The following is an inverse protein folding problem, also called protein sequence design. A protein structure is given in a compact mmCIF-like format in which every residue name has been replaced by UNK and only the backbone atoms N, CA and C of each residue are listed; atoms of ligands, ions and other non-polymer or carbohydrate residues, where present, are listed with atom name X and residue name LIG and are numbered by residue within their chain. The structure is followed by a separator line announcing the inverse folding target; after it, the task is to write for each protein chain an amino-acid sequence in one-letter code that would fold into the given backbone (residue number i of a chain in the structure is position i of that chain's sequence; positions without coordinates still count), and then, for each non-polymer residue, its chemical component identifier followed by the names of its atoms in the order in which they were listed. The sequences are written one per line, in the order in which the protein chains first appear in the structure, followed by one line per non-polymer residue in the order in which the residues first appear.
data_IF_039862998525
#
_entry.id   IF_039862998525
#
_cell.length_a   1.000
_cell.length_b   1.000
_cell.length_c   1.000
_cell.angle_alpha   90.00
_cell.angle_beta   90.00
_cell.angle_gamma   90.00
#
_symmetry.space_group_name_H-M   'P 1'
#
loop_
_entity.id
_entity.type
_entity.pdbx_description
1 polymer ?
#
# COMPACT_ATOMS: atom_id res chain seq x y z
N UNK A 1 -30.40 -27.10 72.17
CA UNK A 1 -28.92 -26.75 71.61
C UNK A 1 -29.17 -25.11 71.36
N UNK A 2 -28.04 -24.04 71.59
CA UNK A 2 -27.84 -22.75 72.01
C UNK A 2 -28.03 -22.28 70.55
N UNK A 3 -28.60 -20.79 70.45
CA UNK A 3 -28.55 -20.20 68.77
C UNK A 3 -27.14 -20.57 68.34
N UNK A 4 -26.69 -20.25 69.14
CA UNK A 4 -25.00 -20.14 69.16
C UNK A 4 -24.01 -21.30 68.34
N UNK A 5 -25.14 -22.61 68.87
CA UNK A 5 -24.11 -23.91 68.07
C UNK A 5 -24.75 -23.86 66.60
N UNK A 6 -26.17 -23.38 66.43
CA UNK A 6 -26.49 -23.45 65.04
C UNK A 6 -25.83 -22.51 64.27
N UNK A 7 -25.72 -21.19 64.53
CA UNK A 7 -25.14 -20.13 64.08
C UNK A 7 -23.45 -20.83 63.41
N UNK A 8 -22.83 -21.14 64.17
CA UNK A 8 -21.59 -21.86 64.16
C UNK A 8 -21.42 -22.91 63.00
N UNK A 9 -22.43 -24.04 63.02
CA UNK A 9 -22.55 -24.81 62.17
C UNK A 9 -22.84 -24.28 60.79
N UNK A 10 -23.72 -23.55 61.15
CA UNK A 10 -24.03 -22.84 59.37
C UNK A 10 -23.03 -22.01 58.65
N UNK A 11 -21.91 -21.52 59.58
CA UNK A 11 -20.54 -20.84 59.28
C UNK A 11 -19.57 -21.97 58.90
N UNK A 12 -19.63 -22.90 59.31
CA UNK A 12 -18.59 -24.05 58.82
C UNK A 12 -19.17 -24.81 57.71
N UNK A 13 -20.32 -24.51 57.55
CA UNK A 13 -20.75 -25.34 55.93
C UNK A 13 -20.93 -24.32 54.50
N UNK A 14 -20.69 -23.02 55.09
CA UNK A 14 -20.36 -21.79 54.10
C UNK A 14 -18.97 -21.96 53.50
N UNK A 15 -18.61 -22.34 52.37
CA UNK A 15 -17.53 -22.74 51.74
C UNK A 15 -17.31 -20.91 51.17
N UNK A 16 -16.43 -20.77 51.59
CA UNK A 16 -15.63 -19.02 51.52
C UNK A 16 -15.78 -19.15 49.86
N UNK A 17 -16.52 -17.86 49.09
CA UNK A 17 -16.86 -17.70 47.96
C UNK A 17 -15.69 -17.86 47.21
N UNK A 18 -15.34 -18.23 45.85
CA UNK A 18 -14.57 -18.31 45.48
C UNK A 18 -13.59 -17.90 45.22
N UNK A 19 -12.24 -18.08 45.10
CA UNK A 19 -10.62 -17.81 45.38
C UNK A 19 -11.00 -17.06 43.67
N UNK A 20 -10.60 -15.82 43.81
CA UNK A 20 -10.12 -14.84 42.60
C UNK A 20 -8.93 -16.30 41.81
N UNK A 21 -9.24 -16.24 40.69
CA UNK A 21 -8.44 -17.37 39.80
C UNK A 21 -7.17 -16.80 39.82
N UNK A 22 -5.86 -17.81 40.44
CA UNK A 22 -4.27 -16.93 40.25
C UNK A 22 -4.31 -18.26 39.42
N UNK A 23 -3.06 -17.44 38.43
CA UNK A 23 -2.10 -18.14 37.26
C UNK A 23 -1.03 -18.31 37.26
N UNK A 24 -0.15 -19.03 37.72
CA UNK A 24 1.11 -19.23 37.89
C UNK A 24 1.84 -18.37 36.60
N UNK A 25 2.95 -17.78 36.77
CA UNK A 25 3.51 -16.62 35.74
C UNK A 25 5.23 -16.91 36.32
N UNK A 26 5.71 -16.74 34.62
CA UNK A 26 7.64 -17.03 35.11
C UNK A 26 7.94 -16.13 35.32
N UNK A 27 7.43 -14.81 35.53
CA UNK A 27 8.33 -13.51 36.08
C UNK A 27 7.44 -12.90 37.09
N UNK A 28 6.30 -13.37 38.05
CA UNK A 28 5.54 -12.76 39.08
C UNK A 28 4.51 -13.34 40.14
N UNK A 29 5.22 -14.94 39.56
CA UNK A 29 4.61 -16.11 40.83
C UNK A 29 3.28 -16.19 40.11
N UNK A 30 2.22 -16.73 41.47
CA UNK A 30 0.92 -17.14 40.94
C UNK A 30 0.20 -15.57 40.96
N UNK A 31 -0.49 -15.06 39.86
CA UNK A 31 -1.10 -13.63 40.05
C UNK A 31 -2.68 -14.08 39.65
N UNK A 32 -3.33 -13.05 40.07
CA UNK A 32 -4.83 -12.84 39.46
C UNK A 32 -4.90 -12.39 37.96
N UNK A 33 -5.33 -12.93 37.60
CA UNK A 33 -6.12 -11.70 36.02
C UNK A 33 -5.63 -10.59 35.77
N UNK A 34 -6.35 -9.58 37.05
CA UNK A 34 -6.31 -7.80 37.21
C UNK A 34 -5.09 -7.68 37.28
N UNK A 35 -4.20 -8.33 37.95
CA UNK A 35 -2.69 -8.02 37.83
C UNK A 35 -1.90 -8.48 37.18
N UNK A 36 -2.35 -9.53 36.73
CA UNK A 36 -1.26 -9.84 35.02
C UNK A 36 -1.57 -8.49 34.39
N UNK A 37 -3.21 -8.24 33.78
CA UNK A 37 -3.25 -6.80 32.65
C UNK A 37 -3.13 -6.09 33.40
N UNK A 38 -2.93 -5.28 34.65
CA UNK A 38 -2.15 -4.08 35.44
C UNK A 38 -0.85 -4.29 34.42
N UNK A 39 -0.47 -5.14 34.79
CA UNK A 39 0.99 -5.29 34.41
C UNK A 39 1.46 -5.39 32.77
N UNK A 40 0.69 -6.05 31.96
CA UNK A 40 0.86 -6.01 30.81
C UNK A 40 0.00 -4.84 29.98
N UNK A 41 -0.63 -4.73 29.92
CA UNK A 41 -1.72 -3.62 29.19
C UNK A 41 -0.94 -2.56 29.09
N UNK A 42 -0.14 -1.84 29.68
CA UNK A 42 0.41 -0.40 29.47
C UNK A 42 1.92 -1.24 28.40
N UNK A 43 2.96 -1.95 28.92
CA UNK A 43 3.46 -2.68 27.45
C UNK A 43 3.01 -3.02 26.33
N UNK A 44 1.82 -3.46 26.09
CA UNK A 44 1.08 -3.67 25.74
C UNK A 44 0.97 -2.29 24.16
N UNK A 45 0.20 -1.87 25.01
CA UNK A 45 -0.05 -0.23 24.58
C UNK A 45 1.47 0.29 23.78
N UNK A 46 2.62 0.26 24.60
CA UNK A 46 3.73 1.05 24.15
C UNK A 46 4.06 0.23 22.89
N UNK A 47 3.75 -1.36 22.38
CA UNK A 47 4.32 -1.70 21.46
C UNK A 47 3.05 -1.67 20.36
N UNK A 48 2.09 -1.43 20.78
CA UNK A 48 0.84 -1.69 20.01
C UNK A 48 1.11 0.06 19.20
N UNK A 49 1.26 1.03 19.70
CA UNK A 49 1.71 2.01 19.27
C UNK A 49 3.06 2.22 17.95
N UNK A 50 3.63 1.42 17.78
CA UNK A 50 4.96 0.67 16.60
C UNK A 50 4.63 0.21 15.52
N UNK A 51 2.74 -0.58 15.50
CA UNK A 51 2.63 -1.26 15.02
C UNK A 51 1.85 0.08 14.09
N UNK A 52 1.79 1.38 14.14
CA UNK A 52 0.70 2.11 13.26
C UNK A 52 -0.86 2.37 13.84
N UNK A 53 -0.82 1.59 14.76
CA UNK A 53 -2.65 1.69 15.43
C UNK A 53 -2.83 3.26 15.71
N UNK A 54 -3.88 3.68 15.22
CA UNK A 54 -4.37 5.28 15.87
C UNK A 54 -4.01 5.13 17.56
N UNK A 55 -4.11 6.11 18.22
CA UNK A 55 -4.48 6.29 19.45
C UNK A 55 -5.74 5.99 19.84
N UNK A 56 -6.25 6.02 18.91
CA UNK A 56 -7.90 5.72 19.53
C UNK A 56 -8.32 4.22 19.76
N UNK A 57 -8.14 3.62 18.80
CA UNK A 57 -8.12 1.85 18.76
C UNK A 57 -6.91 1.21 19.80
N UNK A 58 -6.16 1.83 20.28
CA UNK A 58 -5.14 1.27 21.20
C UNK A 58 -5.95 0.73 22.32
N UNK A 59 -6.52 1.22 23.23
CA UNK A 59 -7.48 1.12 24.15
C UNK A 59 -8.26 -0.11 23.76
N UNK A 60 -8.82 -0.43 22.65
CA UNK A 60 -9.89 -1.59 22.53
C UNK A 60 -9.12 -2.71 21.79
N UNK A 61 -7.68 -2.19 21.09
CA UNK A 61 -6.70 -3.49 20.77
C UNK A 61 -6.34 -4.29 22.23
N UNK A 62 -6.08 -3.51 23.09
CA UNK A 62 -5.34 -3.70 24.25
C UNK A 62 -6.36 -4.99 25.15
N UNK A 63 -7.72 -3.88 24.95
CA UNK A 63 -8.80 -4.73 25.48
C UNK A 63 -8.99 -6.20 25.13
N UNK A 64 -9.35 -6.27 24.04
CA UNK A 64 -9.28 -7.79 22.54
C UNK A 64 -8.19 -8.73 23.42
N UNK A 65 -6.89 -8.59 22.99
CA UNK A 65 -5.70 -8.88 23.52
C UNK A 65 -5.97 -9.53 24.87
N UNK A 66 -6.44 -8.78 26.09
CA UNK A 66 -5.92 -9.22 27.35
C UNK A 66 -7.43 -10.37 27.24
N UNK A 67 -8.52 -10.32 26.81
CA UNK A 67 -9.58 -10.56 26.81
C UNK A 67 -9.46 -11.68 26.27
N UNK A 68 -9.39 -11.87 25.07
CA UNK A 68 -8.48 -13.25 24.51
C UNK A 68 -7.27 -14.34 25.22
N UNK A 69 -6.83 -13.58 26.18
CA UNK A 69 -5.75 -14.18 26.80
C UNK A 69 -6.28 -15.06 28.30
N UNK A 70 -6.98 -13.85 28.85
CA UNK A 70 -8.03 -14.03 30.00
C UNK A 70 -9.04 -15.62 29.45
N UNK A 71 -9.48 -15.78 28.09
CA UNK A 71 -9.99 -17.11 27.89
C UNK A 71 -8.96 -18.62 27.64
N UNK A 72 -7.85 -18.35 26.92
CA UNK A 72 -7.07 -18.95 27.29
C UNK A 72 -6.40 -19.44 28.34
N UNK A 73 -6.11 -18.63 28.96
CA UNK A 73 -5.32 -19.25 30.42
C UNK A 73 -6.93 -19.75 31.73
N UNK A 74 -8.30 -19.81 31.04
CA UNK A 74 -9.40 -20.43 31.33
C UNK A 74 -8.98 -21.82 31.29
N UNK A 75 -8.92 -22.08 29.42
CA UNK A 75 -8.66 -23.44 29.27
C UNK A 75 -7.45 -23.93 29.72
N UNK A 76 -6.51 -22.90 29.68
CA UNK A 76 -4.87 -23.24 30.07
C UNK A 76 -4.46 -22.87 31.09
N UNK A 77 -4.61 -22.98 32.25
CA UNK A 77 -4.38 -22.37 33.56
C UNK A 77 -2.71 -22.03 33.81
N UNK A 78 -1.51 -22.85 33.27
CA UNK A 78 -0.29 -22.65 33.42
C UNK A 78 0.34 -22.31 32.21
N UNK A 79 -0.37 -22.21 30.97
CA UNK A 79 0.35 -21.32 30.22
C UNK A 79 1.13 -20.32 30.34
N UNK A 80 1.33 -19.68 31.23
CA UNK A 80 2.01 -18.58 31.69
C UNK A 80 3.80 -18.94 32.83
N UNK A 81 3.28 -20.21 33.10
CA UNK A 81 3.93 -20.54 34.43
C UNK A 81 5.73 -20.90 33.42
N UNK A 82 6.22 -20.89 32.22
CA UNK A 82 7.02 -20.63 31.99
C UNK A 82 7.41 -19.64 31.19
N UNK A 83 6.65 -18.86 30.78
CA UNK A 83 6.56 -17.58 30.05
C UNK A 83 7.39 -16.48 30.58
N UNK A 84 8.20 -15.63 29.74
CA UNK A 84 8.54 -14.17 30.43
C UNK A 84 7.69 -13.09 30.21
N UNK A 85 7.83 -12.37 30.89
CA UNK A 85 6.68 -10.68 30.85
C UNK A 85 6.27 -10.70 29.06
N UNK A 86 7.72 -10.36 28.82
CA UNK A 86 7.82 -9.83 27.16
C UNK A 86 7.08 -10.65 26.60
N UNK A 87 7.43 -11.71 26.48
CA UNK A 87 7.11 -13.14 25.48
C UNK A 87 5.64 -13.00 25.94
N UNK A 88 5.05 -13.36 27.25
CA UNK A 88 3.27 -12.74 27.94
C UNK A 88 2.59 -11.69 26.87
N UNK A 89 3.17 -10.72 26.96
CA UNK A 89 2.89 -9.41 26.32
C UNK A 89 2.63 -9.55 24.60
N UNK A 90 3.65 -10.31 24.29
CA UNK A 90 4.11 -10.78 22.67
C UNK A 90 2.90 -11.57 22.18
N UNK A 91 2.30 -12.50 23.16
CA UNK A 91 1.07 -13.73 22.90
C UNK A 91 -0.52 -12.37 23.05
N UNK A 92 -0.45 -11.70 23.92
CA UNK A 92 -1.68 -10.85 23.63
C UNK A 92 -1.85 -10.14 22.51
N UNK A 93 -0.65 -9.52 22.48
CA UNK A 93 -0.81 -8.72 21.21
C UNK A 93 -0.63 -9.64 20.18
N UNK A 94 -0.51 -10.47 19.71
CA UNK A 94 -0.44 -11.82 18.73
C UNK A 94 -1.97 -12.27 18.71
N UNK A 95 -3.16 -11.84 19.51
CA UNK A 95 -4.09 -12.23 19.83
C UNK A 95 -5.20 -10.80 18.98
N UNK A 96 -4.29 -9.85 19.84
CA UNK A 96 -5.14 -8.47 19.89
C UNK A 96 -6.17 -7.86 18.70
N UNK A 97 -5.72 -7.99 17.10
CA UNK A 97 -6.05 -7.97 16.24
C UNK A 97 -6.14 -6.54 15.57
N UNK A 98 -4.70 -6.25 16.11
CA UNK A 98 -3.96 -4.82 15.80
C UNK A 98 -3.56 -4.28 14.40
N UNK A 99 -3.07 -5.64 13.70
CA UNK A 99 -2.61 -6.08 12.23
C UNK A 99 -3.80 -5.87 11.43
N UNK A 100 -5.04 -6.12 11.76
CA UNK A 100 -6.37 -6.22 11.19
C UNK A 100 -6.88 -4.81 11.29
N UNK A 101 -7.03 -3.95 12.43
CA UNK A 101 -7.53 -2.52 12.23
C UNK A 101 -6.41 -1.82 11.68
N UNK A 102 -5.23 -2.06 11.58
CA UNK A 102 -3.68 -1.55 10.91
C UNK A 102 -4.50 -1.76 9.51
N UNK A 103 -4.67 -2.89 8.82
CA UNK A 103 -4.79 -3.48 7.27
C UNK A 103 -6.30 -2.81 7.04
N UNK A 104 -7.20 -2.85 7.88
CA UNK A 104 -8.82 -1.88 7.55
C UNK A 104 -8.39 -0.82 7.28
N UNK A 105 -7.50 0.22 8.29
CA UNK A 105 -7.19 1.44 8.37
C UNK A 105 -6.85 2.23 6.98
N UNK A 106 -5.88 1.52 6.37
CA UNK A 106 -4.64 1.49 5.09
C UNK A 106 -5.93 1.18 4.18
N UNK A 107 -6.67 0.31 4.08
CA UNK A 107 -8.16 0.29 2.81
C UNK A 107 -9.21 1.26 2.81
N UNK A 108 -9.46 1.67 4.00
CA UNK A 108 -10.36 2.72 4.77
C UNK A 108 -10.36 3.39 5.27
N UNK A 109 -8.87 4.67 4.84
CA UNK A 109 -9.05 5.50 5.70
C UNK A 109 -10.12 6.70 5.46
N UNK A 110 -10.82 6.94 6.64
CA UNK A 110 -11.89 7.90 6.57
C UNK A 110 -11.26 8.86 6.37
N UNK A 111 -11.53 10.35 5.96
CA UNK A 111 -11.80 11.80 5.83
C UNK A 111 -11.26 12.36 6.79
N UNK A 112 -11.71 12.25 7.75
CA UNK A 112 -11.63 13.00 9.24
C UNK A 112 -10.03 12.09 9.79
N UNK A 113 -9.61 11.21 9.58
CA UNK A 113 -8.10 10.42 10.43
C UNK A 113 -7.38 10.74 9.65
N UNK A 114 -7.47 11.32 8.45
CA UNK A 114 -6.50 12.20 7.43
C UNK A 114 -6.15 13.83 7.95
N UNK A 115 -7.26 14.59 8.30
CA UNK A 115 -7.21 15.56 9.13
C UNK A 115 -6.94 15.78 10.19
N UNK A 116 -6.93 14.75 10.72
CA UNK A 116 -6.54 14.56 12.30
C UNK A 116 -4.84 14.19 12.50
N UNK A 117 -4.24 13.30 11.44
CA UNK A 117 -3.00 12.76 11.56
C UNK A 117 -1.68 13.47 10.95
N UNK A 118 -2.48 14.09 9.78
CA UNK A 118 -1.61 15.39 8.88
C UNK A 118 -1.00 16.53 9.84
N UNK A 119 -2.25 17.36 10.53
CA UNK A 119 -2.20 18.45 11.10
C UNK A 119 -2.54 19.28 10.21
N UNK A 120 -2.55 19.22 8.48
CA UNK A 120 -3.23 20.03 7.44
C UNK A 120 -4.15 20.13 7.21
N UNK A 121 -4.75 21.78 6.73
CA UNK A 121 -6.06 21.35 5.93
C UNK A 121 -6.39 20.87 5.12
N UNK A 122 -7.18 19.90 5.07
CA UNK A 122 -7.29 19.13 3.90
C UNK A 122 -8.66 19.61 2.72
N UNK A 123 -8.02 20.68 2.89
CA UNK A 123 -8.48 21.09 1.27
C UNK A 123 -8.73 19.21 0.19
N UNK A 124 -9.94 19.59 -0.48
CA UNK A 124 -10.74 19.09 -1.11
C UNK A 124 -9.86 18.05 -1.89
N UNK A 125 -8.46 18.15 -2.24
CA UNK A 125 -7.72 17.57 -3.32
C UNK A 125 -6.97 15.81 -2.96
N UNK A 126 -7.80 15.85 -1.38
CA UNK A 126 -7.03 14.26 -1.34
C UNK A 126 -7.63 13.10 -0.74
N UNK A 127 -8.55 12.75 -2.65
CA UNK A 127 -8.53 11.60 -2.75
C UNK A 127 -8.04 10.51 -2.65
N UNK A 128 -6.91 9.52 -1.43
CA UNK A 128 -6.05 8.69 -1.42
C UNK A 128 -6.36 7.68 -1.88
N UNK A 129 -6.32 7.45 -2.95
CA UNK A 129 -6.05 6.05 -3.54
C UNK A 129 -5.33 6.19 -4.70
N UNK A 130 -4.37 7.21 -5.02
CA UNK A 130 -3.99 7.16 -6.19
C UNK A 130 -2.20 7.11 -6.24
N UNK A 131 -1.38 6.85 -5.51
CA UNK A 131 -0.16 7.02 -5.59
C UNK A 131 0.27 5.61 -6.23
N UNK A 132 -0.38 6.10 -7.52
CA UNK A 132 0.02 4.61 -8.45
C UNK A 132 1.46 5.60 -9.07
N UNK A 133 2.62 4.89 -8.89
CA UNK A 133 3.95 4.93 -9.27
C UNK A 133 3.83 5.62 -10.81
N UNK A 134 2.83 5.65 -12.03
CA UNK A 134 2.78 6.03 -13.01
C UNK A 134 2.10 7.60 -13.08
N UNK A 135 1.94 8.42 -11.82
CA UNK A 135 1.45 9.64 -12.03
C UNK A 135 2.45 10.70 -12.07
N UNK A 136 3.31 10.03 -12.24
CA UNK A 136 5.11 11.23 -12.48
C UNK A 136 5.08 11.41 -13.84
N UNK A 137 4.03 11.13 -14.44
CA UNK A 137 3.75 11.91 -16.28
C UNK A 137 3.50 13.20 -16.37
N UNK A 138 2.65 13.79 -15.06
CA UNK A 138 1.56 14.68 -14.69
C UNK A 138 1.94 15.52 -14.06
N UNK A 139 3.06 16.36 -13.92
CA UNK A 139 3.75 17.49 -13.13
C UNK A 139 3.08 18.72 -14.01
N UNK A 140 2.59 18.72 -14.91
CA UNK A 140 1.84 19.80 -15.41
C UNK A 140 0.51 20.06 -15.14
N UNK A 141 -0.07 18.96 -14.62
CA UNK A 141 -1.62 19.14 -14.20
C UNK A 141 -1.67 19.41 -12.20
N UNK A 142 -1.96 20.82 -12.44
CA UNK A 142 -1.88 21.24 -11.37
C UNK A 142 -3.90 21.56 -10.79
N UNK A 143 -4.55 20.18 -11.00
CA UNK A 143 -5.71 20.13 -11.03
C UNK A 143 -5.70 18.54 -10.89
N UNK A 144 -6.70 17.85 -9.50
CA UNK A 144 -7.17 17.02 -8.93
C UNK A 144 -6.71 15.85 -9.95
N UNK A 145 -6.14 15.02 -9.74
CA UNK A 145 -5.85 13.99 -11.03
C UNK A 145 -6.84 12.78 -11.29
N UNK A 146 -7.87 13.02 -10.23
CA UNK A 146 -9.25 12.50 -10.16
C UNK A 146 -9.80 12.89 -11.55
N UNK A 147 -10.09 14.24 -11.57
CA UNK A 147 -11.16 14.65 -12.42
C UNK A 147 -10.34 14.24 -13.95
N UNK A 148 -9.13 14.09 -14.18
CA UNK A 148 -8.10 13.72 -15.40
C UNK A 148 -8.75 12.54 -15.92
N UNK A 149 -8.92 11.83 -14.89
CA UNK A 149 -9.14 9.93 -15.23
C UNK A 149 -10.56 10.02 -15.56
N UNK A 150 -11.68 10.86 -14.76
CA UNK A 150 -13.28 11.24 -15.10
C UNK A 150 -13.32 11.35 -16.30
N UNK A 151 -12.59 12.29 -16.59
CA UNK A 151 -12.66 12.64 -17.91
C UNK A 151 -12.33 11.82 -18.95
N UNK A 152 -10.74 11.07 -18.97
CA UNK A 152 -10.52 10.37 -19.91
C UNK A 152 -11.58 9.21 -19.58
N UNK A 153 -12.04 8.84 -18.70
CA UNK A 153 -13.45 7.42 -19.01
C UNK A 153 -14.30 7.48 -19.61
N UNK A 154 -15.14 9.31 -19.24
CA UNK A 154 -16.64 9.55 -20.45
C UNK A 154 -15.73 9.71 -21.64
N UNK A 155 -14.55 10.16 -22.27
CA UNK A 155 -14.36 10.47 -23.61
C UNK A 155 -14.07 8.62 -24.08
N UNK A 156 -13.25 8.15 -23.31
CA UNK A 156 -13.57 6.54 -23.81
C UNK A 156 -14.95 6.04 -23.81
N UNK A 157 -15.81 6.27 -22.85
CA UNK A 157 -17.27 5.96 -22.86
C UNK A 157 -17.83 6.29 -24.09
N UNK A 158 -17.86 7.34 -24.51
CA UNK A 158 -18.39 8.74 -25.54
C UNK A 158 -17.69 7.31 -26.86
N UNK A 159 -16.46 7.33 -27.00
CA UNK A 159 -16.31 6.99 -28.12
C UNK A 159 -16.63 5.27 -28.33
N UNK A 160 -16.89 4.40 -27.23
CA UNK A 160 -17.10 3.19 -27.08
C UNK A 160 -19.01 2.84 -27.65
N UNK A 161 -19.43 4.06 -27.20
CA UNK A 161 -21.25 4.28 -27.43
C UNK A 161 -21.24 4.94 -28.72
N UNK A 162 -20.57 5.42 -29.89
CA UNK A 162 -20.56 6.11 -30.28
C UNK A 162 -20.37 5.12 -31.51
N UNK A 163 -19.17 3.62 -31.38
CA UNK A 163 -18.97 2.71 -32.01
C UNK A 163 -20.13 2.32 -32.37
N UNK A 164 -20.75 1.42 -31.18
CA UNK A 164 -21.80 0.66 -30.48
C UNK A 164 -22.82 0.67 -31.68
N UNK A 165 -23.42 2.79 -31.79
CA UNK A 165 -24.08 3.26 -32.18
C UNK A 165 -24.23 2.87 -33.58
N UNK A 166 -23.17 2.48 -34.35
CA UNK A 166 -22.80 2.57 -35.93
C UNK A 166 -23.08 1.06 -36.04
N UNK A 167 -22.70 0.16 -35.49
CA UNK A 167 -23.19 -1.26 -34.99
C UNK A 167 -24.50 -1.56 -34.70
N UNK A 168 -25.05 -0.59 -34.57
CA UNK A 168 -26.20 -1.29 -33.58
C UNK A 168 -27.16 -1.65 -34.19
N UNK A 169 -27.27 -2.29 -35.68
CA UNK A 169 -28.06 -3.27 -36.84
C UNK A 169 -26.81 -4.78 -37.15
N UNK A 170 -25.75 -4.57 -36.49
CA UNK A 170 -24.93 -5.31 -36.80
C UNK A 170 -24.33 -6.53 -35.81
N UNK A 171 -25.16 -7.45 -35.59
CA UNK A 171 -24.26 -8.35 -34.17
C UNK A 171 -22.91 -8.76 -34.22
N UNK A 172 -22.42 -8.81 -35.86
CA UNK A 172 -21.03 -9.03 -35.66
C UNK A 172 -20.23 -8.08 -34.84
N UNK A 173 -20.57 -7.15 -35.22
CA UNK A 173 -19.73 -5.95 -34.95
C UNK A 173 -19.89 -5.64 -33.74
N UNK A 174 -20.93 -5.53 -32.68
CA UNK A 174 -21.51 -5.58 -31.27
C UNK A 174 -20.74 -6.56 -30.59
N UNK A 175 -20.44 -7.40 -30.99
CA UNK A 175 -19.69 -8.95 -30.49
C UNK A 175 -18.29 -8.48 -30.35
N UNK A 176 -17.64 -7.81 -31.35
CA UNK A 176 -16.38 -7.52 -31.90
C UNK A 176 -16.38 -6.28 -30.96
N UNK A 177 -16.79 -5.07 -30.67
CA UNK A 177 -17.03 -4.30 -29.98
C UNK A 177 -16.81 -4.91 -28.65
N UNK A 178 -17.79 -5.47 -28.24
CA UNK A 178 -17.73 -6.25 -26.46
C UNK A 178 -16.29 -7.44 -26.10
N UNK A 179 -16.12 -8.08 -27.34
CA UNK A 179 -14.77 -8.87 -26.67
C UNK A 179 -13.69 -7.48 -26.93
N UNK A 180 -13.46 -6.69 -27.67
CA UNK A 180 -12.75 -5.68 -27.18
C UNK A 180 -12.42 -4.82 -26.05
N UNK A 181 -13.73 -4.70 -25.76
CA UNK A 181 -13.63 -3.90 -24.65
C UNK A 181 -14.29 -3.90 -23.19
N UNK A 182 -13.73 -5.70 -23.13
CA UNK A 182 -13.96 -6.32 -22.08
C UNK A 182 -13.17 -7.61 -22.07
N UNK A 183 -13.17 -7.96 -20.80
CA UNK A 183 -12.25 -9.40 -20.20
C UNK A 183 -12.55 -10.55 -21.32
N UNK A 184 -13.57 -10.77 -21.98
CA UNK A 184 -14.71 -11.64 -22.67
C UNK A 184 -13.31 -13.00 -23.67
N UNK A 185 -13.54 -13.82 -23.07
CA UNK A 185 -12.74 -14.94 -24.00
C UNK A 185 -12.99 -14.83 -25.65
N UNK A 186 -12.12 -14.54 -26.58
CA UNK A 186 -12.71 -14.13 -27.71
C UNK A 186 -13.63 -15.21 -28.63
N UNK A 187 -12.80 -16.47 -28.33
CA UNK A 187 -13.35 -18.36 -29.19
C UNK A 187 -14.77 -18.58 -28.75
N UNK A 188 -14.45 -18.39 -27.37
CA UNK A 188 -15.96 -18.79 -26.63
C UNK A 188 -17.17 -17.78 -26.74
N UNK A 189 -17.04 -16.25 -26.98
CA UNK A 189 -18.19 -15.04 -27.37
C UNK A 189 -18.51 -15.44 -28.70
N UNK A 190 -17.57 -15.78 -29.60
CA UNK A 190 -18.06 -16.27 -30.85
C UNK A 190 -18.43 -17.57 -31.10
N UNK A 191 -18.56 -18.53 -30.54
CA UNK A 191 -18.64 -19.99 -30.58
C UNK A 191 -20.49 -19.18 -29.52
N UNK A 192 -20.58 -18.84 -29.00
CA UNK A 192 -22.07 -18.42 -28.37
C UNK A 192 -22.65 -17.95 -29.51
N UNK A 193 -22.22 -16.88 -29.99
CA UNK A 193 -23.28 -16.27 -31.27
C UNK A 193 -23.54 -16.90 -32.51
N UNK A 194 -22.60 -17.65 -32.45
CA UNK A 194 -22.49 -18.92 -34.09
C UNK A 194 -22.35 -17.91 -34.70
N UNK A 195 -21.22 -16.81 -34.76
CA UNK A 195 -20.55 -16.18 -35.84
C UNK A 195 -19.26 -16.93 -36.45
N UNK A 196 -19.40 -16.09 -37.63
CA UNK A 196 -18.12 -16.78 -38.26
C UNK A 196 -16.79 -15.84 -37.37
N UNK A 197 -15.54 -16.85 -37.62
CA UNK A 197 -14.51 -16.49 -36.78
C UNK A 197 -14.17 -15.48 -37.46
N UNK A 198 -13.45 -15.69 -38.77
CA UNK A 198 -13.41 -14.90 -39.65
C UNK A 198 -13.92 -13.16 -39.34
N UNK A 199 -15.01 -13.38 -39.63
CA UNK A 199 -15.79 -12.05 -39.67
C UNK A 199 -15.31 -11.29 -38.83
N UNK A 200 -15.60 -11.50 -37.27
CA UNK A 200 -15.43 -10.86 -35.75
C UNK A 200 -14.36 -10.34 -35.84
N UNK A 201 -13.33 -11.38 -36.55
CA UNK A 201 -11.88 -10.80 -36.66
C UNK A 201 -11.55 -9.22 -37.46
N UNK A 202 -12.14 -9.33 -38.20
CA UNK A 202 -12.17 -8.51 -39.29
C UNK A 202 -12.89 -7.64 -38.70
N UNK A 203 -13.66 -7.53 -37.95
CA UNK A 203 -14.84 -6.10 -37.51
C UNK A 203 -13.78 -5.81 -35.98
N UNK A 204 -13.15 -6.40 -35.20
CA UNK A 204 -12.06 -6.39 -34.37
C UNK A 204 -11.48 -5.05 -35.19
N UNK A 205 -10.58 -5.88 -35.81
CA UNK A 205 -9.54 -4.56 -36.43
C UNK A 205 -9.83 -3.36 -36.95
N UNK A 206 -11.41 -3.17 -37.49
CA UNK A 206 -11.83 -2.22 -38.02
C UNK A 206 -12.04 -1.19 -36.83
N UNK A 207 -12.72 -1.67 -35.98
CA UNK A 207 -12.80 -1.19 -34.09
C UNK A 207 -11.96 -0.99 -33.67
N UNK A 208 -10.81 -1.44 -34.05
CA UNK A 208 -9.47 -1.12 -33.25
C UNK A 208 -8.89 0.59 -33.69
N UNK A 209 -8.80 0.07 -35.42
CA UNK A 209 -8.61 1.40 -35.76
C UNK A 209 -9.18 2.51 -35.91
N UNK A 210 -10.94 2.60 -35.86
CA UNK A 210 -11.71 3.41 -35.38
C UNK A 210 -11.46 4.24 -34.01
N UNK A 211 -11.31 3.32 -32.97
CA UNK A 211 -10.95 3.71 -31.54
C UNK A 211 -10.10 4.27 -31.46
N UNK A 212 -9.08 3.99 -32.02
CA UNK A 212 -7.59 4.92 -32.29
C UNK A 212 -7.46 6.18 -32.50
N UNK A 213 -8.96 6.06 -33.71
CA UNK A 213 -8.78 7.86 -34.55
C UNK A 213 -9.42 8.13 -33.68
N UNK A 214 -10.76 8.18 -33.13
CA UNK A 214 -11.40 8.65 -32.02
C UNK A 214 -10.61 9.35 -30.46
N UNK A 215 -9.85 8.52 -30.25
CA UNK A 215 -8.80 8.64 -29.19
C UNK A 215 -7.33 8.60 -29.93
N UNK A 216 -7.50 9.99 -30.66
CA UNK A 216 -6.22 10.01 -30.97
C UNK A 216 -5.30 10.93 -30.19
N UNK A 217 -6.18 11.59 -29.44
CA UNK A 217 -5.68 12.74 -28.15
C UNK A 217 -4.76 12.03 -27.41
N UNK A 218 -5.18 11.13 -27.19
CA UNK A 218 -4.37 10.03 -25.91
C UNK A 218 -3.44 9.51 -26.06
N UNK A 219 -2.81 9.51 -27.78
CA UNK A 219 -1.67 8.36 -27.76
C UNK A 219 -0.63 8.64 -27.09
N UNK A 220 -0.29 7.81 -26.53
CA UNK A 220 0.92 8.21 -25.21
C UNK A 220 1.97 8.98 -26.62
N UNK A 221 2.30 10.19 -25.96
CA UNK A 221 3.92 11.26 -26.60
C UNK A 221 5.02 10.05 -26.26
N UNK A 222 5.13 10.23 -27.54
CA UNK A 222 6.89 8.73 -27.75
C UNK A 222 7.50 9.50 -26.49
N UNK A 223 7.87 8.64 -25.10
CA UNK A 223 8.41 8.91 -23.84
C UNK A 223 9.89 9.18 -24.36
N UNK A 224 10.20 10.91 -24.03
CA UNK A 224 11.74 11.61 -24.29
C UNK A 224 12.83 10.94 -23.66
N UNK A 225 14.06 10.42 -24.05
CA UNK A 225 14.59 10.27 -22.83
C UNK A 225 15.23 11.20 -22.10
N UNK A 226 15.88 11.06 -20.99
CA UNK A 226 15.77 11.71 -20.14
C UNK A 226 17.17 13.33 -20.81
N UNK A 227 17.97 11.87 -21.24
CA UNK A 227 18.82 13.27 -22.28
C UNK A 227 17.86 14.28 -23.16
N UNK A 228 16.99 13.69 -24.16
CA UNK A 228 16.15 14.64 -24.73
C UNK A 228 15.55 15.78 -23.82
N UNK A 229 15.35 15.23 -22.64
CA UNK A 229 14.70 16.11 -22.12
C UNK A 229 15.56 17.25 -21.39
N UNK A 230 16.39 16.94 -20.59
CA UNK A 230 18.12 17.45 -20.48
C UNK A 230 18.62 18.61 -21.47
N UNK A 231 18.46 18.03 -22.80
CA UNK A 231 19.28 18.80 -23.79
C UNK A 231 17.93 19.99 -24.24
N UNK A 232 16.46 19.54 -24.60
CA UNK A 232 15.49 20.88 -24.16
C UNK A 232 15.58 21.61 -23.13
N UNK A 233 16.52 21.64 -22.19
CA UNK A 233 16.08 22.69 -21.20
C UNK A 233 15.73 22.41 -19.87
N UNK A 234 14.82 20.91 -20.09
CA UNK A 234 14.33 20.77 -18.42
C UNK A 234 15.29 20.47 -17.26
N UNK A 235 16.45 21.40 -16.81
CA UNK A 235 17.72 21.52 -16.29
C UNK A 235 17.23 21.02 -14.73
N UNK A 236 15.54 21.08 -13.98
CA UNK A 236 15.26 21.20 -12.60
C UNK A 236 15.22 19.93 -12.10
N UNK A 237 15.07 18.69 -12.83
CA UNK A 237 15.41 17.21 -12.40
C UNK A 237 16.84 16.65 -12.33
N UNK A 238 17.62 16.97 -13.17
CA UNK A 238 18.96 17.18 -13.41
C UNK A 238 19.90 17.77 -12.05
N UNK A 239 19.36 19.06 -11.39
CA UNK A 239 19.58 19.89 -10.41
C UNK A 239 19.39 19.04 -9.17
N UNK A 240 18.05 18.25 -8.80
CA UNK A 240 17.76 17.24 -7.98
C UNK A 240 18.55 16.41 -7.90
N UNK A 241 19.08 15.83 -8.80
CA UNK A 241 20.28 14.55 -8.65
C UNK A 241 21.66 14.92 -8.35
N UNK A 242 21.78 16.31 -8.82
CA UNK A 242 23.36 17.13 -8.03
C UNK A 242 23.37 17.43 -6.69
N UNK A 243 22.11 17.83 -6.02
CA UNK A 243 21.87 18.03 -5.00
C UNK A 243 21.88 16.34 -3.96
N UNK A 244 21.44 15.79 -4.23
CA UNK A 244 21.29 14.34 -3.93
C UNK A 244 22.65 13.58 -3.70
N UNK A 245 24.20 14.40 -4.49
CA UNK A 245 25.06 13.86 -4.83
C UNK A 245 26.38 14.91 -4.41
N UNK A 246 25.50 16.25 -3.64
CA UNK A 246 26.45 17.35 -3.33
C UNK A 246 27.84 16.55 -2.42
N UNK A 247 27.28 15.80 -1.16
CA UNK A 247 28.83 15.02 -0.82
C UNK A 247 29.41 14.34 -0.94
N UNK A 248 29.60 14.10 -2.61
CA UNK A 248 30.21 12.74 -3.23
C UNK A 248 30.99 13.69 -4.37
N UNK A 249 31.98 13.66 -4.63
CA UNK A 249 33.01 14.64 -5.52
C UNK A 249 32.92 13.34 -6.85
N UNK A 250 32.83 12.16 -6.33
CA UNK A 250 33.37 10.93 -7.45
C UNK A 250 31.93 10.54 -7.97
N UNK A 251 30.68 10.79 -7.56
CA UNK A 251 29.14 11.16 -7.83
C UNK A 251 28.94 12.14 -8.54
N UNK A 252 29.49 13.09 -8.49
CA UNK A 252 29.23 14.33 -9.32
C UNK A 252 30.55 14.21 -10.80
N UNK A 253 31.52 13.71 -10.85
CA UNK A 253 31.85 13.20 -11.70
C UNK A 253 31.63 12.67 -12.74
N UNK A 254 30.75 11.57 -12.11
CA UNK A 254 29.96 10.28 -12.90
C UNK A 254 29.26 11.14 -13.42
N UNK A 255 28.28 12.08 -12.85
CA UNK A 255 27.19 12.67 -13.17
C UNK A 255 27.39 13.90 -14.37
N UNK A 256 28.59 14.79 -14.54
CA UNK A 256 28.89 15.29 -15.06
C UNK A 256 29.35 14.56 -16.77
N UNK A 257 30.19 12.98 -16.73
CA UNK A 257 30.97 12.60 -17.84
C UNK A 257 29.34 12.00 -18.42
N UNK A 258 27.94 11.70 -17.62
CA UNK A 258 26.83 11.47 -18.04
C UNK A 258 26.44 12.68 -19.07
N UNK A 259 25.72 13.69 -18.63
CA UNK A 259 25.41 14.93 -19.32
C UNK A 259 26.30 15.14 -20.55
N UNK A 260 27.74 15.24 -20.01
CA UNK A 260 28.46 15.99 -21.14
C UNK A 260 29.37 14.98 -22.45
N UNK A 261 29.02 13.46 -22.04
CA UNK A 261 29.78 12.59 -22.48
C UNK A 261 31.51 12.31 -22.32
N UNK A 262 31.38 13.26 -21.29
CA UNK A 262 33.09 13.10 -20.94
C UNK A 262 33.45 11.85 -20.72
N UNK A 263 35.03 11.45 -21.70
CA UNK A 263 35.53 9.75 -21.05
C UNK A 263 35.97 9.85 -19.35
N UNK A 264 35.40 9.09 -18.60
CA UNK A 264 35.89 9.01 -16.91
C UNK A 264 37.42 8.85 -17.00
N UNK A 265 37.97 8.58 -18.09
CA UNK A 265 39.74 8.64 -17.99
C UNK A 265 40.41 9.85 -18.04
N UNK A 266 39.71 11.01 -18.33
CA UNK A 266 40.24 12.29 -18.65
C UNK A 266 39.56 12.80 -16.63
N UNK A 267 38.86 12.47 -16.00
CA UNK A 267 38.80 12.75 -15.00
C UNK A 267 39.41 12.25 -13.79
N UNK A 268 39.74 10.78 -13.46
CA UNK A 268 40.56 10.20 -12.63
C UNK A 268 41.39 9.05 -13.45
N UNK A 269 43.01 9.38 -12.66
CA UNK A 269 44.11 9.21 -12.64
C UNK A 269 44.48 8.08 -12.70
N UNK A 270 43.43 7.24 -10.88
CA UNK A 270 43.61 5.99 -10.39
C UNK A 270 42.29 5.10 -10.67
N UNK A 271 42.85 3.83 -11.06
CA UNK A 271 42.17 2.75 -11.37
C UNK A 271 41.01 2.39 -10.56
N UNK A 272 41.24 2.13 -9.15
CA UNK A 272 40.30 2.62 -8.06
C UNK A 272 39.31 3.08 -8.66
N UNK A 273 39.39 4.67 -8.66
CA UNK A 273 38.50 5.64 -8.17
C UNK A 273 37.87 5.11 -9.70
N UNK A 274 38.39 4.63 -10.83
CA UNK A 274 37.80 4.71 -12.05
C UNK A 274 36.37 3.77 -12.13
N UNK A 275 36.89 2.39 -11.50
CA UNK A 275 35.93 1.60 -10.92
C UNK A 275 34.77 1.83 -10.23
N UNK A 276 34.81 2.70 -9.21
CA UNK A 276 33.73 4.03 -8.33
C UNK A 276 32.95 4.92 -9.22
N UNK A 277 33.19 5.73 -10.19
CA UNK A 277 32.87 6.72 -11.21
C UNK A 277 31.58 5.44 -12.12
N UNK A 278 32.57 4.66 -12.53
CA UNK A 278 31.46 3.59 -13.19
C UNK A 278 30.40 2.59 -12.41
N UNK A 279 30.80 2.73 -11.39
CA UNK A 279 29.31 2.27 -10.53
C UNK A 279 28.85 3.20 -10.11
N UNK A 280 29.41 4.50 -9.86
CA UNK A 280 28.22 5.88 -9.57
C UNK A 280 27.40 6.30 -10.63
N UNK A 281 28.41 5.92 -12.30
CA UNK A 281 27.44 6.34 -13.40
C UNK A 281 26.06 6.03 -13.31
N UNK A 282 26.17 4.60 -13.08
CA UNK A 282 24.81 3.14 -13.14
C UNK A 282 23.66 4.00 -12.35
N UNK A 283 24.31 3.98 -10.77
CA UNK A 283 23.63 4.53 -10.00
C UNK A 283 22.71 5.64 -10.58
N UNK A 284 23.62 6.24 -10.99
CA UNK A 284 23.11 8.54 -10.96
C UNK A 284 22.54 8.01 -12.66
N UNK A 285 22.39 7.17 -13.40
CA UNK A 285 21.92 7.20 -14.60
C UNK A 285 20.57 6.88 -13.95
N UNK A 286 20.46 5.58 -13.13
CA UNK A 286 18.99 5.38 -12.56
C UNK A 286 18.16 5.99 -11.94
N UNK A 287 19.01 7.02 -11.34
CA UNK A 287 18.10 8.06 -10.76
C UNK A 287 17.90 9.16 -11.35
N UNK A 288 18.62 9.35 -12.41
CA UNK A 288 18.41 10.76 -13.81
C UNK A 288 16.70 10.23 -14.40
N UNK A 289 17.04 8.89 -14.69
CA UNK A 289 15.62 7.99 -15.08
C UNK A 289 14.91 7.84 -14.42
N UNK A 290 14.97 8.32 -13.07
CA UNK A 290 13.25 8.18 -12.09
C UNK A 290 13.48 9.40 -11.92
N UNK A 291 13.97 10.70 -11.80
CA UNK A 291 13.61 11.95 -11.60
C UNK A 291 12.90 12.67 -13.03
N UNK A 292 13.82 12.19 -14.61
CA UNK A 292 12.81 12.29 -15.48
C UNK A 292 11.74 11.14 -16.05
N UNK A 293 11.29 10.70 -15.07
CA UNK A 293 10.52 9.20 -15.58
C UNK A 293 11.11 8.69 -16.56
N UNK A 294 10.53 7.34 -16.33
CA UNK A 294 11.28 5.94 -17.14
C UNK A 294 10.57 6.14 -18.63
N UNK A 295 11.42 6.46 -19.31
CA UNK A 295 11.33 6.07 -20.94
C UNK A 295 11.71 4.43 -20.75
N UNK A 296 10.20 3.53 -20.93
CA UNK A 296 10.23 2.00 -21.16
C UNK A 296 11.22 1.67 -22.23
N UNK A 297 12.62 1.74 -22.07
CA UNK A 297 13.21 0.76 -23.00
C UNK A 297 12.34 -0.31 -23.07
N UNK A 298 11.99 -0.88 -24.50
CA UNK A 298 11.73 -2.11 -24.78
C UNK A 298 12.64 -2.76 -25.18
#
# INVERSE_FOLDING_TARGET
MSESTFRSKIRSQIKPFPKIATYPTGWGGAMTFDAIAERIGPLMAKKITRFGVFGQDIPDSVQTGLMKLWLKLTDEPELLACDALTRTVWRAIAVCSCMVIVDKQERYNFFADIQANTGMDVDEYGVHGDDSRLQLWDAKERWAGFATRIDVQFDIERAITTIAQHYADDITGLVALYILTTDAKPLQTINAHNLPQSSVYARLDQIQERLQTLLAEYKPEKRRTWRERFDNGEIAPYLEVVTHYEDRPLALAALYTLSTQAKVRHFVTCENERRTVTRYRRAALKRLETAYGRAVSF
#
